data_IF_499684728251
#
_entry.id   IF_499684728251
#
_cell.length_a   1.000
_cell.length_b   1.000
_cell.length_c   1.000
_cell.angle_alpha   90.00
_cell.angle_beta   90.00
_cell.angle_gamma   90.00
#
_symmetry.space_group_name_H-M   'P 1'
#
loop_
_entity.id
_entity.type
_entity.pdbx_description
1 polymer ?
#
# COMPACT_ATOMS: atom_id res chain seq x y z
N UNK A 1 37.84 18.49 -5.86
CA UNK A 1 36.79 19.80 -5.93
C UNK A 1 35.96 19.36 -6.95
N UNK A 2 34.84 18.89 -6.23
CA UNK A 2 33.88 19.98 -5.05
C UNK A 2 32.80 20.85 -6.16
N UNK A 3 31.80 20.43 -5.84
CA UNK A 3 30.19 21.09 -5.61
C UNK A 3 29.13 20.15 -5.14
N UNK A 4 29.22 19.99 -3.74
CA UNK A 4 27.97 20.10 -3.34
C UNK A 4 27.19 21.36 -3.19
N UNK A 5 26.03 20.93 -3.08
CA UNK A 5 25.20 22.38 -2.66
C UNK A 5 24.53 23.35 -3.44
N UNK A 6 23.41 22.96 -4.21
CA UNK A 6 21.97 24.21 -4.03
C UNK A 6 20.73 23.90 -3.36
N UNK A 7 20.82 23.72 -1.90
CA UNK A 7 20.17 25.11 -1.44
C UNK A 7 18.70 25.15 -1.75
N UNK A 8 18.09 24.54 -0.89
CA UNK A 8 16.65 25.05 -0.60
C UNK A 8 16.31 26.87 -0.59
N UNK A 9 15.10 27.36 -1.18
CA UNK A 9 14.72 28.53 -1.20
C UNK A 9 13.56 28.25 -2.68
N UNK A 10 12.37 29.12 -1.79
CA UNK A 10 10.82 28.99 -2.87
C UNK A 10 10.17 28.21 -2.09
N UNK A 11 9.21 28.27 -1.11
CA UNK A 11 8.37 30.05 -1.23
C UNK A 11 7.69 30.34 -0.12
N UNK A 12 7.84 31.07 0.58
CA UNK A 12 7.05 31.83 1.91
C UNK A 12 5.99 32.60 1.16
N UNK A 13 5.10 32.63 1.27
CA UNK A 13 4.47 33.88 1.22
C UNK A 13 3.00 34.08 0.38
N UNK A 14 2.07 33.92 0.47
CA UNK A 14 0.65 34.29 -0.35
C UNK A 14 -0.50 33.77 -0.11
N UNK A 15 -1.48 33.60 1.37
CA UNK A 15 -2.52 33.24 1.62
C UNK A 15 -3.51 33.72 0.89
N UNK A 16 -4.00 32.70 0.06
CA UNK A 16 -5.58 33.07 -0.80
C UNK A 16 -6.18 31.41 -0.86
N UNK A 17 -7.80 31.80 0.33
CA UNK A 17 -8.23 30.89 0.42
C UNK A 17 -8.82 29.84 -0.55
N UNK A 18 -8.60 28.95 -0.88
CA UNK A 18 -9.42 28.09 -1.38
C UNK A 18 -9.01 26.29 -0.26
N UNK A 19 -9.66 26.33 0.78
CA UNK A 19 -10.10 24.97 1.62
C UNK A 19 -10.92 23.60 0.73
N UNK A 20 -10.07 23.67 -0.78
CA UNK A 20 -10.60 22.49 -1.02
C UNK A 20 -10.27 21.65 -0.11
N UNK A 21 -10.85 20.91 0.63
CA UNK A 21 -11.06 19.97 1.35
C UNK A 21 -10.45 18.93 0.65
N UNK A 22 -9.20 18.62 0.44
CA UNK A 22 -8.87 17.05 -0.58
C UNK A 22 -8.30 16.13 0.63
N UNK A 23 -9.12 15.71 1.09
CA UNK A 23 -9.77 14.86 2.00
C UNK A 23 -8.40 14.04 1.81
N UNK A 24 -7.98 13.90 2.89
CA UNK A 24 -6.18 13.41 3.05
C UNK A 24 -6.83 11.59 2.98
N UNK A 25 -7.43 11.05 2.29
CA UNK A 25 -7.48 10.15 2.03
C UNK A 25 -6.38 9.15 0.88
N UNK A 26 -5.29 8.86 1.89
CA UNK A 26 -4.21 7.86 1.79
C UNK A 26 -5.31 6.88 0.88
N UNK A 27 -4.55 6.76 -0.68
CA UNK A 27 -5.11 6.21 -0.87
C UNK A 27 -4.09 4.71 -0.58
N UNK A 28 -4.57 3.27 -0.80
CA UNK A 28 -4.04 2.42 -0.26
C UNK A 28 -2.57 2.12 -0.71
N UNK A 29 -1.47 2.23 -0.52
CA UNK A 29 -0.48 1.49 -1.26
C UNK A 29 -0.64 0.07 -1.79
N UNK A 30 -0.53 -0.81 -2.66
CA UNK A 30 -0.95 -2.16 -3.05
C UNK A 30 0.90 -2.38 -3.71
N UNK A 31 1.43 -3.17 -3.19
CA UNK A 31 2.62 -3.64 -3.71
C UNK A 31 2.71 -5.59 -4.04
N UNK A 32 3.05 -6.10 -5.07
CA UNK A 32 2.82 -7.42 -5.61
C UNK A 32 4.02 -7.97 -6.21
N UNK A 33 4.72 -8.49 -5.34
CA UNK A 33 6.22 -9.68 -5.69
C UNK A 33 5.47 -10.95 -6.13
N UNK A 34 5.90 -11.71 -7.04
CA UNK A 34 5.97 -13.51 -7.99
C UNK A 34 7.57 -13.92 -7.06
N UNK A 35 7.27 -14.99 -6.37
CA UNK A 35 8.83 -15.69 -5.78
C UNK A 35 8.40 -17.26 -6.17
N UNK A 36 8.42 -17.34 -7.49
CA UNK A 36 7.94 -18.93 -7.76
C UNK A 36 6.73 -18.89 -7.91
N UNK A 37 6.15 -19.76 -7.27
CA UNK A 37 4.76 -20.35 -6.69
C UNK A 37 4.17 -19.52 -5.81
N UNK A 38 4.84 -18.68 -5.23
CA UNK A 38 4.49 -17.69 -4.48
C UNK A 38 3.77 -16.29 -4.36
N UNK A 39 3.00 -16.03 -4.36
CA UNK A 39 2.23 -14.23 -4.68
C UNK A 39 2.84 -13.97 -2.92
N UNK A 40 3.41 -12.74 -3.01
CA UNK A 40 3.40 -12.11 -1.61
C UNK A 40 2.67 -10.49 -2.28
N UNK A 41 2.04 -10.26 -1.31
CA UNK A 41 1.39 -9.17 -1.62
C UNK A 41 1.65 -7.87 -0.40
N UNK A 42 2.33 -6.67 -0.34
CA UNK A 42 1.93 -6.09 0.80
C UNK A 42 1.18 -5.13 0.25
N UNK A 43 -0.15 -4.57 1.61
CA UNK A 43 -0.35 -3.48 1.70
C UNK A 43 -0.55 -2.78 2.58
N UNK A 44 -0.64 -1.10 2.12
CA UNK A 44 -0.56 -0.31 3.54
C UNK A 44 -1.58 0.44 3.26
N UNK A 45 -2.29 0.70 4.26
CA UNK A 45 -3.31 1.98 4.72
C UNK A 45 -3.18 2.18 5.89
N UNK A 46 -4.29 3.16 5.80
CA UNK A 46 -4.54 4.23 7.11
C UNK A 46 -5.50 3.29 8.29
N UNK A 47 -6.05 3.94 9.26
CA UNK A 47 -6.67 2.73 10.63
C UNK A 47 -8.07 2.42 10.48
N UNK A 48 -8.55 3.78 9.48
CA UNK A 48 -9.95 3.87 9.13
C UNK A 48 -9.73 2.89 7.60
N UNK A 49 -9.31 2.15 7.15
CA UNK A 49 -9.37 1.85 5.52
C UNK A 49 -9.52 -0.20 5.62
N UNK A 50 -9.91 -0.58 6.78
CA UNK A 50 -9.77 -2.17 7.01
C UNK A 50 -10.73 -2.64 6.04
N UNK A 51 -11.39 -2.11 4.99
CA UNK A 51 -12.56 -2.44 4.09
C UNK A 51 -11.38 -2.83 2.71
N UNK A 52 -10.19 -2.13 2.55
CA UNK A 52 -9.28 -2.60 1.83
C UNK A 52 -8.94 -4.11 1.74
N UNK A 53 -8.23 -4.43 2.88
CA UNK A 53 -8.45 -5.88 3.27
C UNK A 53 -8.74 -6.84 2.47
N UNK A 54 -10.20 -6.68 2.96
CA UNK A 54 -11.46 -7.50 2.70
C UNK A 54 -11.37 -8.08 0.80
N UNK A 55 -11.31 -6.73 0.67
CA UNK A 55 -11.37 -6.82 -1.16
C UNK A 55 -9.71 -7.56 -1.78
N UNK A 56 -9.15 -6.85 -1.05
CA UNK A 56 -7.76 -8.02 -1.82
C UNK A 56 -7.38 -9.44 -1.65
N UNK A 57 -8.49 -10.06 -0.20
CA UNK A 57 -8.36 -10.89 -0.04
C UNK A 57 -9.75 -11.95 -0.85
N UNK A 58 -10.49 -11.42 -1.10
CA UNK A 58 -11.53 -11.76 -1.90
C UNK A 58 -11.39 -11.58 -3.48
N UNK A 59 -10.45 -10.53 -4.07
CA UNK A 59 -9.66 -10.93 -5.41
C UNK A 59 -8.89 -12.21 -5.43
N UNK A 60 -8.25 -12.15 -4.38
CA UNK A 60 -7.12 -13.50 -4.13
C UNK A 60 -7.63 -14.69 -4.68
N UNK A 61 -8.93 -15.17 -3.79
CA UNK A 61 -10.16 -16.27 -3.82
C UNK A 61 -10.56 -16.23 -5.03
N UNK A 62 -11.26 -14.78 -5.52
CA UNK A 62 -11.85 -14.95 -6.51
C UNK A 62 -11.26 -15.55 -8.07
N UNK A 63 -10.14 -15.39 -8.28
CA UNK A 63 -9.37 -16.54 -9.31
C UNK A 63 -9.37 -17.91 -9.11
N UNK A 64 -9.43 -18.69 -8.14
CA UNK A 64 -9.60 -19.78 -8.02
C UNK A 64 -8.50 -20.82 -7.92
N UNK A 65 -6.78 -19.88 -8.20
CA UNK A 65 -5.61 -20.60 -8.32
C UNK A 65 -4.56 -19.56 -7.24
N UNK A 66 -5.21 -19.31 -6.52
CA UNK A 66 -4.05 -18.48 -4.80
C UNK A 66 -5.11 -18.75 -3.94
N UNK A 67 -4.53 -19.75 -2.96
CA UNK A 67 -4.62 -20.02 -2.06
C UNK A 67 -3.71 -19.78 -0.58
N UNK A 68 -4.80 -18.36 0.24
CA UNK A 68 -3.84 -17.80 1.17
C UNK A 68 -3.38 -19.25 2.26
N UNK A 69 -2.02 -18.66 2.26
CA UNK A 69 -0.92 -19.25 3.48
C UNK A 69 -1.18 -18.83 4.45
N UNK A 70 -0.76 -17.68 4.38
CA UNK A 70 -0.49 -16.65 5.68
C UNK A 70 -0.56 -15.41 5.35
N UNK A 71 -0.85 -14.61 6.31
CA UNK A 71 -1.65 -13.73 6.51
C UNK A 71 -0.94 -12.83 7.78
N UNK A 72 -0.34 -11.53 7.80
CA UNK A 72 0.11 -10.79 8.66
C UNK A 72 0.05 -9.42 8.46
N UNK A 73 -0.18 -8.82 10.00
CA UNK A 73 -0.30 -7.37 9.51
C UNK A 73 0.63 -6.43 10.96
N UNK A 74 0.52 -5.34 10.80
CA UNK A 74 1.74 -4.03 12.08
C UNK A 74 1.30 -2.78 11.68
N UNK A 75 1.00 -2.40 12.99
CA UNK A 75 0.54 -1.00 13.04
C UNK A 75 1.66 0.33 13.16
N UNK A 76 1.79 0.78 12.25
CA UNK A 76 3.12 1.72 12.77
C UNK A 76 2.76 3.49 12.46
N UNK A 77 2.35 3.84 13.40
CA UNK A 77 1.67 5.09 13.61
C UNK A 77 0.34 5.24 13.19
N UNK A 78 -0.06 6.11 12.04
CA UNK A 78 -1.65 5.68 11.72
C UNK A 78 -1.35 5.42 10.46
N UNK A 79 -0.58 3.92 10.45
CA UNK A 79 -0.83 3.14 9.47
C UNK A 79 -0.58 1.39 8.91
N UNK A 80 -1.37 0.80 8.76
CA UNK A 80 -1.81 -0.69 8.55
C UNK A 80 -0.49 -1.20 7.81
N UNK A 81 0.17 -2.31 8.06
CA UNK A 81 0.96 -2.74 7.32
C UNK A 81 0.53 -4.28 7.09
N UNK A 82 -0.27 -4.92 5.62
CA UNK A 82 -0.55 -6.23 5.97
C UNK A 82 0.56 -6.85 4.88
N UNK A 83 0.90 -8.17 5.36
CA UNK A 83 1.49 -9.04 4.33
C UNK A 83 0.74 -10.15 4.34
N UNK A 84 0.38 -10.62 3.12
CA UNK A 84 -0.40 -11.83 2.40
C UNK A 84 0.37 -12.43 1.75
N UNK A 85 0.70 -13.49 2.29
CA UNK A 85 1.58 -15.02 1.14
C UNK A 85 0.35 -15.99 0.36
N UNK A 86 0.19 -16.04 -0.77
CA UNK A 86 -0.31 -17.10 -1.15
C UNK A 86 0.10 -18.08 -2.39
N UNK A 87 -0.38 -19.05 -2.01
CA UNK A 87 0.35 -20.28 -3.18
C UNK A 87 -0.14 -19.76 -4.42
N UNK A 88 -0.12 -20.29 -5.52
CA UNK A 88 -0.33 -20.25 -6.60
C UNK A 88 -0.32 -21.92 -6.90
N UNK A 89 -1.66 -22.52 -7.63
CA UNK A 89 -1.54 -23.93 -7.81
C UNK A 89 -1.92 -23.93 -10.02
N UNK A 90 -1.05 -24.29 -10.34
CA UNK A 90 -1.50 -24.26 -11.71
C UNK A 90 -2.57 -25.39 -11.89
N UNK A 91 -3.48 -25.35 -12.59
CA UNK A 91 -4.53 -26.09 -12.73
C UNK A 91 -3.81 -27.32 -13.69
N UNK A 92 -3.45 -28.32 -13.23
CA UNK A 92 -3.27 -29.55 -14.32
C UNK A 92 -4.00 -30.25 -15.09
#
# INVERSE_FOLDING_TARGET
MEVLKQRKEKLDGGESSNKTNMENSMLAAVEVREIGSTLELNLVTGLDKRVMLHEVLHVLEAEGTAEVVSASYSNVGDKIFYTIHSQVHELR
#
